data_IF_047321567642
#
_entry.id   IF_047321567642
#
_cell.length_a   1.000
_cell.length_b   1.000
_cell.length_c   1.000
_cell.angle_alpha   90.00
_cell.angle_beta   90.00
_cell.angle_gamma   90.00
#
_symmetry.space_group_name_H-M   'P 1'
#
loop_
_entity.id
_entity.type
_entity.pdbx_description
1 polymer ?
#
# COMPACT_ATOMS: atom_id res chain seq x y z
N UNK A 1 24.18 13.41 19.74
CA UNK A 1 23.61 12.41 19.17
C UNK A 1 22.33 13.37 18.06
N UNK A 2 21.97 13.22 17.14
CA UNK A 2 21.18 13.78 15.74
C UNK A 2 19.79 12.64 15.55
N UNK A 3 19.42 12.59 17.19
CA UNK A 3 18.04 12.09 17.14
C UNK A 3 16.53 12.38 16.48
N UNK A 4 16.88 13.63 15.43
CA UNK A 4 16.22 13.65 14.35
C UNK A 4 16.28 12.81 13.25
N UNK A 5 17.03 12.77 12.32
CA UNK A 5 17.40 11.70 11.48
C UNK A 5 16.84 10.47 11.62
N UNK A 6 17.16 9.95 12.97
CA UNK A 6 16.93 8.46 13.35
C UNK A 6 14.94 8.43 13.50
N UNK A 7 14.51 9.29 14.15
CA UNK A 7 13.07 9.28 14.17
C UNK A 7 12.43 9.17 12.45
N UNK A 8 12.96 10.02 11.92
CA UNK A 8 12.07 9.85 10.50
C UNK A 8 12.60 8.51 9.75
N UNK A 9 13.46 8.31 9.79
CA UNK A 9 13.73 6.36 9.51
C UNK A 9 13.04 5.44 10.25
N UNK A 10 12.74 5.82 11.14
CA UNK A 10 11.67 4.91 11.96
C UNK A 10 10.14 4.67 11.55
N UNK A 11 9.89 6.47 11.11
CA UNK A 11 8.85 5.96 10.63
C UNK A 11 8.57 5.83 8.69
N UNK A 12 9.68 5.61 8.59
CA UNK A 12 9.44 5.14 7.19
C UNK A 12 9.72 3.46 7.21
N UNK A 13 10.15 3.19 7.86
CA UNK A 13 10.25 2.04 8.07
C UNK A 13 8.82 1.29 8.20
N UNK A 14 8.29 1.92 9.89
CA UNK A 14 6.70 1.56 10.06
C UNK A 14 5.76 1.69 9.35
N UNK A 15 5.58 2.92 8.27
CA UNK A 15 5.24 2.82 6.92
C UNK A 15 5.03 1.32 5.82
N UNK A 16 6.55 1.30 5.56
CA UNK A 16 6.52 0.22 4.54
C UNK A 16 5.95 -1.06 5.14
N UNK A 17 6.46 -1.72 6.45
CA UNK A 17 5.88 -2.65 7.30
C UNK A 17 4.35 -2.21 7.05
N UNK A 18 3.49 -1.70 7.76
CA UNK A 18 2.22 -1.21 7.80
C UNK A 18 1.89 -1.79 6.09
N UNK A 19 2.55 -1.24 5.29
CA UNK A 19 1.86 -0.73 3.82
C UNK A 19 1.94 -3.15 3.36
N UNK A 20 3.29 -3.24 3.27
CA UNK A 20 3.42 -4.82 3.85
C UNK A 20 2.52 -6.02 3.77
N UNK A 21 2.64 -5.39 5.49
CA UNK A 21 1.04 -6.15 6.38
C UNK A 21 0.13 -6.14 5.62
N UNK A 22 -0.81 -5.00 5.39
CA UNK A 22 -2.20 -4.28 4.59
C UNK A 22 -2.06 -5.52 2.88
N UNK A 23 -1.50 -5.32 2.50
CA UNK A 23 -1.00 -5.74 0.85
C UNK A 23 -0.87 -7.47 1.46
N UNK A 24 -0.72 -7.29 2.32
CA UNK A 24 -0.78 -9.57 2.48
C UNK A 24 -1.17 -10.21 3.04
N UNK A 25 -2.23 -9.46 4.18
CA UNK A 25 -3.80 -9.99 4.31
C UNK A 25 -4.57 -9.30 3.98
N UNK A 26 -5.06 -8.77 2.92
CA UNK A 26 -5.75 -8.59 1.95
C UNK A 26 -6.18 -9.68 0.32
N UNK A 27 -4.78 -9.93 0.46
CA UNK A 27 -4.26 -11.05 -0.89
C UNK A 27 -4.35 -12.72 -0.19
N UNK A 28 -3.90 -12.36 1.02
CA UNK A 28 -4.10 -14.03 1.98
C UNK A 28 -6.07 -14.01 1.80
N UNK A 29 -6.39 -13.53 2.39
CA UNK A 29 -8.08 -13.00 2.62
C UNK A 29 -8.52 -13.58 1.10
N UNK A 30 -8.37 -13.48 -0.08
CA UNK A 30 -8.66 -13.03 -1.19
C UNK A 30 -8.57 -14.55 -1.96
N UNK A 31 -6.65 -15.00 -2.03
CA UNK A 31 -6.48 -15.92 -2.92
C UNK A 31 -6.45 -17.36 -2.22
N UNK A 32 -6.60 -17.08 -0.47
CA UNK A 32 -6.43 -18.20 0.36
C UNK A 32 -7.43 -17.95 1.42
N UNK A 33 -8.82 -18.56 0.69
CA UNK A 33 -9.84 -18.19 1.19
C UNK A 33 -10.26 -19.46 2.48
N UNK A 34 -9.33 -20.84 2.39
CA UNK A 34 -9.82 -21.61 3.60
C UNK A 34 -8.16 -22.33 3.26
N UNK A 35 -6.85 -22.33 3.73
CA UNK A 35 -5.56 -22.67 3.86
C UNK A 35 -5.94 -24.05 4.26
N UNK A 36 -6.12 -25.13 3.24
CA UNK A 36 -5.97 -26.86 4.07
C UNK A 36 -4.34 -27.60 3.82
N UNK A 37 -3.37 -27.12 3.46
CA UNK A 37 -2.39 -27.53 3.07
C UNK A 37 -1.20 -27.28 4.01
N UNK A 38 -0.03 -27.54 3.92
CA UNK A 38 1.03 -27.38 4.60
C UNK A 38 1.81 -26.28 3.41
N UNK A 39 1.72 -26.46 2.13
CA UNK A 39 2.15 -25.73 1.23
C UNK A 39 0.65 -25.02 0.55
N UNK A 40 1.10 -24.15 0.05
CA UNK A 40 -0.34 -23.42 -1.01
C UNK A 40 0.12 -24.08 -2.29
N UNK A 41 -1.00 -24.31 -3.22
CA UNK A 41 -1.09 -25.10 -4.84
C UNK A 41 -0.76 -23.89 -5.94
N UNK A 42 -0.26 -24.73 -6.42
CA UNK A 42 0.08 -23.69 -7.55
C UNK A 42 -0.77 -22.82 -7.77
N UNK A 43 -2.01 -22.43 -8.33
CA UNK A 43 -3.09 -21.60 -8.56
C UNK A 43 -3.56 -20.45 -7.23
N UNK A 44 -3.34 -21.11 -5.80
CA UNK A 44 -3.31 -19.91 -4.52
C UNK A 44 -1.80 -19.17 -4.57
N UNK A 45 -1.05 -19.95 -5.07
CA UNK A 45 0.41 -19.06 -5.25
C UNK A 45 0.00 -17.93 -6.41
N UNK A 46 -0.28 -18.20 -7.24
CA UNK A 46 -0.56 -17.44 -8.61
C UNK A 46 -1.22 -16.38 -8.31
N UNK A 47 -2.27 -16.87 -7.65
CA UNK A 47 -3.12 -15.61 -7.46
C UNK A 47 -2.84 -14.68 -6.59
N UNK A 48 -1.91 -15.30 -5.35
CA UNK A 48 -1.14 -14.17 -4.52
C UNK A 48 -0.49 -13.26 -5.33
N UNK A 49 0.40 -13.74 -6.25
CA UNK A 49 0.95 -12.93 -6.96
C UNK A 49 0.59 -11.79 -7.71
N UNK A 50 -0.23 -12.13 -8.66
CA UNK A 50 -0.75 -11.33 -9.41
C UNK A 50 -2.13 -9.89 -7.72
N UNK A 51 -2.34 -10.39 -7.07
CA UNK A 51 -2.92 -9.82 -5.97
C UNK A 51 -2.06 -8.68 -5.88
N UNK A 52 -0.62 -8.90 -5.32
CA UNK A 52 0.27 -8.38 -5.35
C UNK A 52 0.79 -7.45 -5.98
N UNK A 53 1.07 -7.24 -7.17
CA UNK A 53 1.33 -6.84 -8.71
C UNK A 53 0.21 -5.94 -8.61
N UNK A 54 -1.11 -6.09 -8.37
CA UNK A 54 -2.45 -5.34 -8.51
C UNK A 54 -2.52 -4.33 -7.07
N UNK A 55 -2.10 -4.62 -6.30
CA UNK A 55 -2.10 -3.57 -5.01
C UNK A 55 -1.02 -2.69 -5.05
N UNK A 56 -0.04 -3.61 -5.80
CA UNK A 56 1.20 -2.19 -5.44
C UNK A 56 0.63 -1.11 -6.41
N UNK A 57 0.45 -1.35 -7.61
CA UNK A 57 -0.52 -0.57 -8.61
C UNK A 57 -1.24 0.46 -8.19
N UNK A 58 -2.41 -0.14 -7.38
CA UNK A 58 -3.42 0.80 -7.16
C UNK A 58 -2.81 1.47 -6.06
N UNK A 59 -1.57 1.09 -5.01
CA UNK A 59 -0.95 1.98 -3.94
C UNK A 59 -0.52 3.42 -4.75
N UNK A 60 0.65 2.72 -5.83
CA UNK A 60 1.19 3.84 -6.62
C UNK A 60 0.48 4.76 -7.22
N UNK A 61 -0.69 4.45 -7.54
CA UNK A 61 -1.94 5.01 -8.23
C UNK A 61 -2.33 6.55 -7.10
N UNK A 62 -2.81 5.54 -6.12
CA UNK A 62 -3.23 6.62 -5.04
C UNK A 62 -2.41 7.38 -4.90
N UNK A 63 -0.89 7.19 -4.47
CA UNK A 63 -0.22 8.18 -3.86
C UNK A 63 -0.04 9.13 -4.82
N UNK A 64 0.30 8.96 -6.50
CA UNK A 64 0.10 9.56 -7.08
C UNK A 64 -1.00 10.80 -7.52
N UNK A 65 -1.94 10.24 -7.19
CA UNK A 65 -3.51 10.84 -7.24
C UNK A 65 -3.44 11.95 -6.21
N UNK A 66 -3.06 11.20 -4.61
CA UNK A 66 -2.96 12.50 -3.20
C UNK A 66 -1.90 13.22 -3.89
N UNK A 67 -1.11 13.49 -4.33
CA UNK A 67 0.37 14.20 -4.56
C UNK A 67 -0.67 15.33 -5.69
N UNK A 68 -1.47 14.96 -6.63
CA UNK A 68 -2.03 15.79 -7.45
C UNK A 68 -3.15 16.78 -7.00
N UNK A 69 -3.64 16.26 -5.89
CA UNK A 69 -4.94 16.90 -5.44
C UNK A 69 -4.10 18.32 -4.06
N UNK A 70 -3.00 17.73 -4.18
CA UNK A 70 -2.62 18.72 -3.42
C UNK A 70 -1.71 20.16 -3.98
N UNK A 71 -1.92 19.91 -5.10
CA UNK A 71 -1.53 20.98 -6.12
C UNK A 71 -2.19 21.86 -6.82
N UNK A 72 -3.90 21.52 -6.85
CA UNK A 72 -4.78 22.64 -7.62
C UNK A 72 -4.67 23.63 -6.25
N UNK A 73 -4.23 25.06 -7.22
CA UNK A 73 -4.30 26.07 -6.35
C UNK A 73 -5.96 26.23 -6.01
N UNK A 74 -6.29 26.70 -4.84
CA UNK A 74 -7.41 27.47 -4.35
C UNK A 74 -7.74 28.38 -5.49
N UNK A 75 -8.63 28.25 -6.10
CA UNK A 75 -9.16 29.27 -7.20
C UNK A 75 -9.95 30.21 -5.85
N UNK A 76 -10.01 31.09 -5.27
CA UNK A 76 -10.92 32.13 -4.44
C UNK A 76 -11.83 32.13 -5.31
N UNK A 77 -13.24 31.97 -5.04
CA UNK A 77 -14.42 32.17 -5.81
C UNK A 77 -14.21 34.34 -5.12
N UNK A 78 -14.22 34.94 -5.98
CA UNK A 78 -14.36 36.60 -5.93
C UNK A 78 -15.37 36.61 -6.15
N UNK A 79 -16.65 36.24 -5.49
CA UNK A 79 -17.91 36.77 -5.94
C UNK A 79 -18.05 38.39 -5.41
N UNK A 80 -18.59 38.64 -6.80
CA UNK A 80 -19.24 40.64 -6.23
C UNK A 80 -18.53 42.05 -5.96
#
# INVERSE_FOLDING_TARGET
MNTKSQTESLKMHQLITNNLVSITTHCMAECIPSFKGKDLSPIEQMCAIECYARQLNIKNINQSSLQAIDTQPQQEESYY
#
